data_IF_344600858066
#
_entry.id   IF_344600858066
#
_cell.length_a   1.000
_cell.length_b   1.000
_cell.length_c   1.000
_cell.angle_alpha   90.00
_cell.angle_beta   90.00
_cell.angle_gamma   90.00
#
_symmetry.space_group_name_H-M   'P 1'
#
loop_
_entity.id
_entity.type
_entity.pdbx_description
1 polymer ?
#
# COMPACT_ATOMS: atom_id res chain seq x y z
N UNK A 1 -15.45 -9.88 18.98
CA UNK A 1 -15.39 -9.88 17.57
C UNK A 1 -14.58 -11.19 16.59
N UNK A 2 -15.99 -11.36 15.63
CA UNK A 2 -15.88 -12.70 15.31
C UNK A 2 -14.82 -13.01 14.27
N UNK A 3 -14.28 -13.87 13.81
CA UNK A 3 -12.90 -14.34 12.85
C UNK A 3 -12.70 -13.62 11.43
N UNK A 4 -14.15 -13.48 11.24
CA UNK A 4 -14.29 -12.59 9.93
C UNK A 4 -13.92 -11.29 9.85
N UNK A 5 -14.61 -10.41 10.90
CA UNK A 5 -14.24 -9.09 11.05
C UNK A 5 -12.57 -8.94 11.04
N UNK A 6 -12.13 -9.98 11.98
CA UNK A 6 -10.25 -9.99 11.85
C UNK A 6 -9.86 -10.10 10.87
N UNK A 7 -9.83 -11.26 9.88
CA UNK A 7 -9.52 -11.51 8.78
C UNK A 7 -9.46 -10.44 7.70
N UNK A 8 -10.78 -9.60 7.37
CA UNK A 8 -10.80 -8.79 6.76
C UNK A 8 -9.69 -7.62 7.96
N UNK A 9 -9.58 -7.24 8.29
CA UNK A 9 -8.86 -6.63 9.24
C UNK A 9 -7.33 -6.33 8.84
N UNK A 10 -7.07 -7.95 8.95
CA UNK A 10 -5.67 -8.37 8.82
C UNK A 10 -5.21 -7.88 6.99
N UNK A 11 -6.70 -8.69 6.71
CA UNK A 11 -6.60 -7.95 4.72
C UNK A 11 -5.57 -7.04 4.59
N UNK A 12 -6.27 -5.83 5.32
CA UNK A 12 -6.65 -4.45 4.57
C UNK A 12 -5.04 -3.97 5.68
N UNK A 13 -5.15 -4.26 6.64
CA UNK A 13 -3.93 -3.98 7.50
C UNK A 13 -2.26 -4.33 7.46
N UNK A 14 -2.45 -5.63 7.12
CA UNK A 14 -1.19 -6.01 6.62
C UNK A 14 -0.70 -5.75 5.73
N UNK A 15 -1.05 -5.60 4.52
CA UNK A 15 -0.74 -5.11 3.26
C UNK A 15 -0.73 -3.49 3.24
N UNK A 16 -1.28 -2.62 4.25
CA UNK A 16 -1.26 -1.07 4.82
C UNK A 16 0.37 -1.21 4.70
N UNK A 17 0.55 -1.75 6.52
CA UNK A 17 2.05 -1.90 7.16
C UNK A 17 2.95 -2.12 6.06
N UNK A 18 2.94 -2.76 5.41
CA UNK A 18 3.96 -3.23 3.92
C UNK A 18 3.98 -2.23 3.63
N UNK A 19 3.03 -1.51 2.69
CA UNK A 19 3.08 -0.58 2.02
C UNK A 19 3.68 1.03 2.28
N UNK A 20 3.51 0.94 4.10
CA UNK A 20 4.12 1.99 4.63
C UNK A 20 5.62 2.31 4.75
N UNK A 21 6.06 0.92 5.54
CA UNK A 21 7.39 0.56 5.17
C UNK A 21 7.73 0.45 4.03
N UNK A 22 7.51 0.14 2.72
CA UNK A 22 7.78 0.46 1.63
C UNK A 22 8.13 2.04 1.12
N UNK A 23 7.27 2.87 1.24
CA UNK A 23 7.13 3.84 0.88
C UNK A 23 8.01 5.06 2.10
N UNK A 24 8.00 4.69 3.37
CA UNK A 24 9.21 5.31 4.21
C UNK A 24 10.52 5.19 3.75
N UNK A 25 10.66 4.54 2.80
CA UNK A 25 11.99 3.93 2.74
C UNK A 25 11.97 4.66 1.14
N UNK A 26 11.12 4.38 -0.08
CA UNK A 26 11.29 4.93 -0.85
C UNK A 26 11.15 6.76 -1.38
N UNK A 27 9.94 7.14 -0.47
CA UNK A 27 9.93 8.76 -0.34
C UNK A 27 10.94 9.38 -0.35
N UNK A 28 11.78 9.20 0.43
CA UNK A 28 13.28 9.77 1.47
C UNK A 28 14.14 9.88 -0.37
N UNK A 29 14.73 8.67 -0.51
CA UNK A 29 14.88 8.58 -1.79
C UNK A 29 14.53 9.05 -2.97
N UNK A 30 13.74 8.54 -3.14
CA UNK A 30 12.75 9.92 -4.37
C UNK A 30 12.78 11.39 -4.60
N UNK A 31 12.42 11.90 -2.93
CA UNK A 31 12.46 13.27 -3.04
C UNK A 31 14.24 13.51 -3.35
N UNK A 32 14.93 12.70 -2.84
CA UNK A 32 16.53 13.10 -2.88
C UNK A 32 17.19 13.09 -4.33
N UNK A 33 16.73 12.01 -5.29
CA UNK A 33 16.43 12.11 -6.78
C UNK A 33 16.20 13.15 -7.69
N UNK A 34 14.95 13.76 -7.14
CA UNK A 34 14.38 14.78 -8.14
C UNK A 34 14.94 15.91 -7.75
N UNK A 35 15.56 16.07 -6.00
CA UNK A 35 16.48 17.42 -6.51
C UNK A 35 17.48 17.29 -7.18
N UNK A 36 18.04 16.04 -7.50
CA UNK A 36 19.39 16.08 -8.62
C UNK A 36 19.13 15.87 -9.82
N UNK A 37 18.33 15.21 -9.77
CA UNK A 37 17.01 15.10 -11.64
C UNK A 37 15.93 14.89 -11.70
N UNK A 38 15.38 16.03 -11.77
CA UNK A 38 13.92 16.26 -11.68
C UNK A 38 13.03 15.62 -12.70
N UNK A 39 13.72 15.02 -13.99
CA UNK A 39 13.13 14.38 -15.05
C UNK A 39 12.77 13.08 -14.57
N UNK A 40 13.07 12.66 -13.62
CA UNK A 40 12.83 10.94 -12.66
C UNK A 40 11.48 11.58 -12.29
N UNK A 41 10.50 12.77 -11.92
CA UNK A 41 9.01 12.43 -11.26
C UNK A 41 8.71 11.45 -11.80
N UNK A 42 8.23 10.60 -12.73
CA UNK A 42 7.60 10.10 -13.22
C UNK A 42 7.79 8.61 -12.61
N UNK A 43 9.02 8.16 -12.65
CA UNK A 43 9.68 6.99 -12.35
C UNK A 43 9.15 6.87 -10.26
N UNK A 44 9.61 8.27 -9.92
CA UNK A 44 9.30 8.32 -8.46
C UNK A 44 8.00 8.23 -8.54
N UNK A 45 6.98 9.05 -8.78
CA UNK A 45 5.41 8.33 -9.19
C UNK A 45 5.44 6.58 -9.03
N UNK A 46 6.02 6.19 -9.75
CA UNK A 46 5.92 4.65 -10.07
C UNK A 46 6.29 3.56 -8.95
N UNK A 47 7.30 4.00 -8.39
CA UNK A 47 8.24 3.50 -7.50
C UNK A 47 6.91 4.05 -6.06
N UNK A 48 6.27 4.68 -5.70
CA UNK A 48 5.58 4.61 -4.61
C UNK A 48 4.03 4.21 -4.93
N UNK A 49 3.65 4.49 -5.93
CA UNK A 49 2.34 4.00 -6.45
C UNK A 49 2.30 2.03 -6.66
N UNK A 50 3.64 1.66 -6.91
CA UNK A 50 3.66 0.03 -7.07
C UNK A 50 3.49 -0.64 -5.64
N UNK A 51 4.19 -0.27 -4.57
CA UNK A 51 3.79 -0.55 -3.34
C UNK A 51 2.21 -0.62 -3.03
N UNK A 52 1.66 0.85 -3.28
CA UNK A 52 0.08 1.32 -2.56
C UNK A 52 -0.96 0.12 -3.33
N UNK A 53 -0.46 -0.39 -4.80
CA UNK A 53 -1.28 -1.58 -5.19
C UNK A 53 -1.37 -2.72 -4.39
N UNK A 54 -0.93 -2.74 -3.65
CA UNK A 54 -1.14 -4.36 -2.72
C UNK A 54 -1.80 -3.80 -1.63
N UNK A 55 -2.03 -2.52 -0.96
CA UNK A 55 -3.19 -2.22 -0.30
C UNK A 55 -4.21 -1.81 -0.48
N UNK A 56 -4.71 -1.47 -2.33
CA UNK A 56 -5.35 -1.30 -2.68
C UNK A 56 -6.12 -2.85 -2.71
N UNK A 57 -5.34 -3.95 -3.26
CA UNK A 57 -5.85 -5.45 -3.40
C UNK A 57 -6.35 -5.94 -2.25
N UNK A 58 -5.71 -5.62 -1.20
CA UNK A 58 -5.59 -5.97 0.43
C UNK A 58 -7.26 -5.39 0.89
N UNK A 59 -7.66 -4.00 0.51
CA UNK A 59 -8.91 -3.49 0.80
C UNK A 59 -9.35 -4.55 -0.03
N UNK A 60 -9.48 -4.38 -1.51
CA UNK A 60 -10.69 -5.28 -2.40
C UNK A 60 -11.07 -6.71 -1.67
N UNK A 61 -9.72 -7.84 -0.67
CA UNK A 61 -10.29 -8.45 -0.39
C UNK A 61 -10.82 -8.59 0.80
N UNK A 62 -10.74 -7.29 1.45
CA UNK A 62 -10.92 -6.96 3.33
C UNK A 62 -12.78 -6.94 2.95
N UNK A 63 -13.11 -6.32 2.03
CA UNK A 63 -14.24 -5.67 1.54
C UNK A 63 -15.08 -7.45 1.15
N UNK A 64 -14.71 -7.83 0.08
CA UNK A 64 -14.89 -9.12 -0.23
C UNK A 64 -15.18 -10.24 1.08
N UNK A 65 -14.27 -10.12 1.76
CA UNK A 65 -14.63 -11.34 3.27
C UNK A 65 -15.73 -10.25 3.58
N UNK A 66 -16.10 -9.62 4.15
CA UNK A 66 -17.13 -8.79 4.52
C UNK A 66 -18.27 -9.12 4.54
N UNK A 67 -17.92 -9.06 3.10
CA UNK A 67 -19.66 -9.40 2.20
C UNK A 67 -19.81 -10.74 2.35
N UNK A 68 -19.07 -11.54 1.92
CA UNK A 68 -19.27 -13.22 2.01
C UNK A 68 -19.83 -13.64 3.78
N UNK A 69 -18.95 -12.86 4.42
CA UNK A 69 -19.40 -13.65 6.10
C UNK A 69 -20.60 -13.18 6.74
N UNK A 70 -21.11 -12.12 5.71
CA UNK A 70 -22.16 -11.45 6.94
C UNK A 70 -23.55 -12.29 6.08
#
# INVERSE_FOLDING_TARGET
>A
MDTIAIGAALAVGLPALATGWAQSRIGPAAAASLTERPELGVTAILLIAIPETMAILGFVIGVLILMRGG
#
